data_IF_826427907444
#
_entry.id   IF_826427907444
#
_cell.length_a   1.000
_cell.length_b   1.000
_cell.length_c   1.000
_cell.angle_alpha   90.00
_cell.angle_beta   90.00
_cell.angle_gamma   90.00
#
_symmetry.space_group_name_H-M   'P 1'
#
loop_
_entity.id
_entity.type
_entity.pdbx_description
1 polymer ?
#
# COMPACT_ATOMS: atom_id res chain seq x y z
N UNK A 1 -7.13 -6.76 -28.69
CA UNK A 1 -6.34 -6.65 -27.74
C UNK A 1 -5.41 -7.81 -27.24
N UNK A 2 -4.11 -7.72 -27.44
CA UNK A 2 -3.81 -9.05 -27.06
C UNK A 2 -2.74 -8.92 -25.94
N UNK A 3 -3.15 -9.21 -24.52
CA UNK A 3 -2.70 -8.93 -23.45
C UNK A 3 -1.53 -10.40 -23.45
N UNK A 4 -0.38 -10.22 -23.27
CA UNK A 4 0.44 -11.35 -23.83
C UNK A 4 0.67 -12.37 -22.67
N UNK A 5 -0.16 -13.59 -23.33
CA UNK A 5 0.08 -14.62 -22.32
C UNK A 5 1.04 -15.45 -21.86
N UNK A 6 1.87 -15.09 -22.54
CA UNK A 6 2.98 -16.10 -22.64
C UNK A 6 3.90 -15.63 -21.37
N UNK A 7 3.73 -14.52 -20.47
CA UNK A 7 4.21 -13.77 -19.17
C UNK A 7 2.92 -13.87 -17.70
N UNK A 8 1.92 -14.40 -18.69
CA UNK A 8 0.47 -14.68 -17.13
C UNK A 8 1.00 -15.38 -15.74
N UNK A 9 1.37 -16.61 -15.64
CA UNK A 9 2.46 -17.18 -15.10
C UNK A 9 3.70 -16.59 -14.19
N UNK A 10 3.95 -15.84 -14.72
CA UNK A 10 5.00 -15.29 -14.17
C UNK A 10 4.57 -13.40 -13.16
N UNK A 11 3.34 -13.22 -13.98
CA UNK A 11 2.49 -11.87 -13.52
C UNK A 11 1.84 -12.85 -12.53
N UNK A 12 1.43 -13.80 -12.48
CA UNK A 12 0.13 -14.80 -10.95
C UNK A 12 1.20 -15.25 -10.54
N UNK A 13 2.62 -15.42 -10.21
CA UNK A 13 3.45 -15.50 -9.41
C UNK A 13 4.51 -14.69 -8.56
N UNK A 14 4.28 -13.12 -9.27
CA UNK A 14 4.92 -12.02 -8.47
C UNK A 14 4.23 -11.35 -7.89
N UNK A 15 2.69 -11.55 -8.23
CA UNK A 15 1.43 -11.21 -7.28
C UNK A 15 1.11 -12.32 -6.13
N UNK A 16 1.38 -13.27 -6.64
CA UNK A 16 1.45 -14.57 -5.32
C UNK A 16 2.61 -14.32 -4.08
N UNK A 17 4.07 -14.06 -4.69
CA UNK A 17 4.95 -13.45 -3.77
C UNK A 17 4.40 -12.91 -3.17
N UNK A 18 3.98 -11.14 -3.53
CA UNK A 18 3.87 -10.06 -3.14
C UNK A 18 2.96 -10.07 -2.12
N UNK A 19 1.49 -10.85 -2.32
CA UNK A 19 0.99 -11.11 -1.24
C UNK A 19 1.14 -12.01 0.17
N UNK A 20 1.99 -12.74 -0.75
CA UNK A 20 2.01 -13.90 0.75
C UNK A 20 3.27 -13.10 2.05
N UNK A 21 4.05 -12.47 0.91
CA UNK A 21 5.47 -11.47 1.74
C UNK A 21 4.73 -10.29 2.86
N UNK A 22 3.48 -9.18 2.29
CA UNK A 22 2.80 -8.39 2.89
C UNK A 22 2.21 -9.10 3.79
N UNK A 23 1.42 -10.64 3.49
CA UNK A 23 0.83 -11.42 5.01
C UNK A 23 1.66 -11.52 5.84
N UNK A 24 2.77 -12.80 5.20
CA UNK A 24 3.26 -13.18 6.28
C UNK A 24 4.26 -12.28 7.48
N UNK A 25 4.62 -10.66 7.14
CA UNK A 25 5.50 -9.69 8.06
C UNK A 25 4.76 -9.15 8.37
N UNK A 26 2.88 -8.43 7.94
CA UNK A 26 1.87 -7.84 8.25
C UNK A 26 1.46 -8.77 9.61
N UNK A 27 1.20 -9.76 9.07
CA UNK A 27 0.53 -10.21 10.35
C UNK A 27 1.26 -10.66 11.43
N UNK A 28 2.35 -11.23 10.99
CA UNK A 28 3.81 -11.39 12.19
C UNK A 28 4.29 -10.12 12.66
N UNK A 29 4.25 -9.09 12.63
CA UNK A 29 4.47 -7.78 13.27
C UNK A 29 3.21 -7.63 14.62
N UNK A 30 1.90 -8.01 13.95
CA UNK A 30 0.22 -7.68 14.77
C UNK A 30 0.54 -8.72 15.71
N UNK A 31 1.01 -9.91 15.25
CA UNK A 31 0.97 -11.04 16.47
C UNK A 31 2.30 -10.62 17.57
N UNK A 32 3.25 -10.23 17.18
CA UNK A 32 4.39 -10.29 17.70
C UNK A 32 4.19 -8.83 18.86
N UNK A 33 3.96 -7.76 18.40
CA UNK A 33 3.20 -6.85 19.35
C UNK A 33 2.22 -7.18 20.32
N UNK A 34 1.14 -7.74 19.54
CA UNK A 34 0.12 -8.06 20.31
C UNK A 34 0.82 -9.27 21.76
N UNK A 35 1.71 -10.19 21.71
CA UNK A 35 1.99 -11.12 22.71
C UNK A 35 3.08 -10.17 23.35
N UNK A 36 4.07 -9.18 22.65
CA UNK A 36 4.71 -8.17 23.68
C UNK A 36 3.90 -7.71 24.18
N UNK A 37 2.70 -6.58 24.08
CA UNK A 37 2.15 -6.38 24.79
C UNK A 37 1.39 -6.84 26.00
N UNK A 38 1.14 -8.38 25.89
CA UNK A 38 0.40 -9.34 27.44
C UNK A 38 1.52 -8.79 28.12
N UNK A 39 2.64 -9.46 27.11
CA UNK A 39 4.18 -9.80 28.71
C UNK A 39 4.72 -8.61 28.94
N UNK A 40 4.63 -7.47 28.57
CA UNK A 40 5.21 -6.36 28.95
C UNK A 40 5.89 -5.96 27.55
N UNK A 41 5.61 -4.28 27.36
CA UNK A 41 4.94 -3.63 26.12
C UNK A 41 6.58 -2.69 25.68
N UNK A 42 7.71 -3.24 26.16
CA UNK A 42 9.14 -2.58 26.06
C UNK A 42 9.58 -3.38 25.25
N UNK A 43 9.18 -4.85 24.77
CA UNK A 43 9.53 -4.97 23.37
C UNK A 43 8.92 -5.38 21.67
N UNK A 44 7.69 -4.02 21.96
CA UNK A 44 7.28 -4.18 20.71
C UNK A 44 8.44 -3.34 19.60
N UNK A 45 8.07 -3.67 18.74
CA UNK A 45 8.46 -3.61 17.02
C UNK A 45 7.40 -2.42 16.47
N UNK A 46 7.58 -1.03 16.43
CA UNK A 46 7.15 0.01 16.09
C UNK A 46 8.05 0.72 15.02
N UNK A 47 8.01 0.35 13.70
CA UNK A 47 8.35 1.01 12.35
C UNK A 47 7.62 1.94 11.99
N UNK A 48 8.55 3.22 11.92
CA UNK A 48 8.20 4.73 11.50
C UNK A 48 7.68 4.83 10.02
N UNK A 49 7.00 5.74 9.42
CA UNK A 49 6.17 5.23 8.43
C UNK A 49 7.29 6.58 7.30
N UNK A 50 8.21 6.43 7.92
CA UNK A 50 9.58 7.69 7.57
C UNK A 50 9.60 7.98 5.61
N UNK A 51 8.75 7.18 4.73
CA UNK A 51 8.35 7.69 3.63
C UNK A 51 7.47 9.00 3.54
N UNK A 52 6.13 8.15 4.34
CA UNK A 52 5.21 8.83 4.18
C UNK A 52 5.40 10.34 5.19
N UNK A 53 6.05 9.88 5.99
CA UNK A 53 6.09 11.62 6.61
C UNK A 53 7.22 12.47 5.94
N UNK A 54 7.87 11.91 4.66
CA UNK A 54 8.92 12.64 4.06
C UNK A 54 7.64 13.28 3.27
N UNK A 55 6.97 12.70 2.85
CA UNK A 55 5.95 13.09 1.60
C UNK A 55 5.32 14.27 2.45
N UNK A 56 4.47 13.87 3.73
CA UNK A 56 4.43 15.58 4.51
C UNK A 56 4.94 16.59 4.80
N UNK A 57 6.27 16.59 5.16
CA UNK A 57 7.58 17.64 4.91
C UNK A 57 7.80 18.47 3.45
N UNK A 58 7.73 17.43 2.65
CA UNK A 58 7.87 18.06 1.17
C UNK A 58 6.76 18.73 1.13
N UNK A 59 5.52 18.94 1.55
CA UNK A 59 4.51 19.67 1.12
C UNK A 59 4.18 20.86 2.26
N UNK A 60 5.45 20.85 2.87
CA UNK A 60 5.27 21.98 4.30
C UNK A 60 4.95 21.75 5.65
N UNK A 61 4.78 20.55 6.34
CA UNK A 61 4.40 20.10 7.38
C UNK A 61 5.65 20.22 8.03
N UNK A 62 5.55 20.84 9.59
CA UNK A 62 6.75 20.86 9.94
C UNK A 62 7.18 20.40 11.51
N UNK A 63 5.69 19.11 11.86
CA UNK A 63 5.41 18.10 12.71
C UNK A 63 6.68 17.51 13.45
N UNK A 64 7.20 16.71 12.23
CA UNK A 64 8.53 16.26 12.33
C UNK A 64 9.86 16.88 12.17
N UNK A 65 10.20 17.46 12.05
CA UNK A 65 11.65 18.34 11.67
C UNK A 65 12.79 18.42 10.84
N UNK A 66 12.06 17.91 9.70
CA UNK A 66 13.02 18.23 8.56
C UNK A 66 12.78 19.16 7.55
N UNK A 67 14.00 19.50 6.91
CA UNK A 67 13.28 21.15 6.52
C UNK A 67 14.06 20.75 4.92
N UNK A 68 13.24 20.05 4.14
CA UNK A 68 12.97 19.83 2.88
C UNK A 68 11.85 20.48 1.65
N UNK A 69 12.31 20.75 0.99
CA UNK A 69 11.28 21.54 -0.37
C UNK A 69 9.93 22.49 0.60
N UNK A 70 8.96 22.42 0.66
CA UNK A 70 8.39 22.99 1.64
C UNK A 70 8.32 23.73 2.63
N UNK A 71 8.85 22.57 3.55
CA UNK A 71 8.79 23.00 4.80
C UNK A 71 10.11 23.93 5.08
N UNK A 72 11.02 23.88 3.98
CA UNK A 72 12.01 25.03 3.46
C UNK A 72 11.99 26.65 3.39
N UNK A 73 12.03 27.18 4.20
CA UNK A 73 11.92 28.94 4.41
C UNK A 73 12.77 29.31 3.39
N UNK A 74 13.90 28.64 2.44
CA UNK A 74 14.82 28.75 1.80
C UNK A 74 15.39 28.49 0.62
N UNK A 75 14.05 27.92 -0.19
CA UNK A 75 14.19 26.60 -0.92
C UNK A 75 13.68 27.46 -1.95
N UNK A 76 13.98 27.00 -3.63
CA UNK A 76 13.28 27.67 -4.69
C UNK A 76 11.50 27.13 -4.58
N UNK A 77 11.74 26.33 -4.11
CA UNK A 77 10.12 25.41 -4.20
C UNK A 77 9.13 26.79 -3.48
N UNK A 78 9.89 27.01 -2.07
CA UNK A 78 9.22 27.78 -1.19
C UNK A 78 9.17 29.26 -1.46
N UNK A 79 9.99 29.40 -1.97
CA UNK A 79 10.57 31.45 -2.83
C UNK A 79 9.37 31.22 -4.28
N UNK A 80 8.84 30.45 -4.84
CA UNK A 80 7.95 30.64 -6.64
C UNK A 80 6.78 30.29 -5.50
N UNK A 81 6.27 29.57 -4.67
CA UNK A 81 4.96 29.47 -4.16
C UNK A 81 4.29 30.96 -2.99
N UNK A 82 5.49 31.77 -2.57
CA UNK A 82 5.24 32.35 -1.40
C UNK A 82 4.17 33.47 -1.80
N UNK A 83 3.85 34.50 -2.85
CA UNK A 83 3.61 35.40 -2.79
C UNK A 83 1.69 35.09 -3.21
N UNK A 84 1.21 33.61 -3.47
CA UNK A 84 0.10 33.25 -4.12
C UNK A 84 -0.70 32.15 -3.33
N UNK A 85 -0.39 31.18 -3.35
CA UNK A 85 -0.93 30.47 -2.56
C UNK A 85 -0.53 29.64 -1.05
N UNK A 86 0.83 29.38 -1.55
CA UNK A 86 1.59 29.17 -0.21
C UNK A 86 1.81 28.90 1.45
N UNK A 87 0.92 30.50 1.83
CA UNK A 87 0.90 31.13 3.16
C UNK A 87 -0.49 30.46 3.68
N UNK A 88 -1.51 30.36 2.93
CA UNK A 88 -2.67 29.81 3.13
C UNK A 88 -2.59 28.32 3.00
N UNK A 89 -1.81 27.61 2.22
CA UNK A 89 -1.38 26.03 2.07
C UNK A 89 -0.85 25.94 3.91
N UNK A 90 0.44 26.34 3.91
CA UNK A 90 1.07 26.43 5.24
C UNK A 90 0.47 25.92 6.09
N UNK A 91 -0.94 27.43 6.21
CA UNK A 91 -1.64 27.38 7.52
C UNK A 91 -2.47 26.33 7.45
N UNK A 92 -3.01 25.46 6.69
CA UNK A 92 -3.74 24.64 6.71
C UNK A 92 -3.27 23.42 7.23
N UNK A 93 -2.11 22.99 6.19
CA UNK A 93 -1.34 21.73 6.31
C UNK A 93 -0.72 21.48 7.99
N UNK A 94 -0.10 22.63 8.64
CA UNK A 94 0.02 22.49 9.83
C UNK A 94 -0.97 22.99 11.06
N UNK A 95 -2.19 23.00 10.75
CA UNK A 95 -3.06 23.12 11.87
C UNK A 95 -3.75 21.77 12.04
N UNK A 96 -3.65 21.58 13.34
CA UNK A 96 -4.25 20.06 13.73
C UNK A 96 -5.67 19.86 14.49
N UNK A 97 -6.44 20.89 14.13
CA UNK A 97 -7.56 20.85 14.29
C UNK A 97 -8.60 20.86 12.71
N UNK A 98 -7.71 20.38 12.06
CA UNK A 98 -8.29 19.86 10.36
C UNK A 98 -7.71 18.15 10.12
N UNK A 99 -8.30 17.57 8.57
CA UNK A 99 -8.13 16.48 8.53
C UNK A 99 -6.72 16.54 7.06
N UNK A 100 -6.00 17.55 6.78
CA UNK A 100 -4.98 17.90 6.21
C UNK A 100 -3.26 17.54 6.57
N UNK A 101 -3.39 16.29 6.22
CA UNK A 101 -2.22 15.34 6.67
C UNK A 101 -1.77 15.01 7.46
N UNK A 102 -3.18 14.10 8.34
CA UNK A 102 -3.09 13.52 9.66
C UNK A 102 -1.49 13.49 9.89
N UNK A 103 -1.12 13.49 11.12
CA UNK A 103 0.43 12.99 11.75
C UNK A 103 0.00 11.32 11.67
N UNK A 104 1.05 10.93 11.12
CA UNK A 104 0.63 9.07 10.89
C UNK A 104 2.27 9.36 11.96
N UNK A 105 2.00 7.93 12.12
CA UNK A 105 3.11 6.90 13.22
C UNK A 105 2.99 5.26 12.73
N UNK A 106 3.63 4.89 13.16
CA UNK A 106 4.00 3.31 13.44
C UNK A 106 2.40 2.39 13.15
N UNK A 107 0.95 2.94 14.26
CA UNK A 107 0.20 2.33 13.46
C UNK A 107 -0.51 2.48 12.11
N UNK A 108 0.02 3.53 11.57
CA UNK A 108 -0.57 4.10 10.26
C UNK A 108 0.12 3.06 9.17
N UNK A 109 1.44 2.98 9.62
CA UNK A 109 2.61 2.11 9.20
C UNK A 109 2.07 0.49 8.78
N UNK A 110 1.62 -0.08 9.87
CA UNK A 110 0.74 -1.74 10.22
C UNK A 110 -0.33 -1.68 9.40
N UNK A 111 -1.25 -0.80 9.24
CA UNK A 111 -2.81 -0.93 8.64
C UNK A 111 -2.86 -0.40 7.26
N UNK A 112 -1.57 0.23 6.71
CA UNK A 112 -1.44 0.70 5.14
C UNK A 112 -0.44 -0.58 4.57
N UNK A 113 0.17 -1.56 5.45
CA UNK A 113 0.73 -2.38 4.77
C UNK A 113 -0.60 -3.85 4.70
N UNK A 114 -1.09 -3.66 5.56
CA UNK A 114 -2.99 -4.80 5.68
C UNK A 114 -3.40 -4.09 4.55
N UNK A 115 -3.78 -3.18 4.77
CA UNK A 115 -4.11 -2.90 3.26
C UNK A 115 -3.74 -3.33 1.73
N UNK A 116 -2.79 -2.74 1.59
CA UNK A 116 -1.58 -3.20 0.32
C UNK A 116 -1.90 -4.76 0.45
N UNK A 117 -1.92 -5.74 1.45
CA UNK A 117 -2.21 -7.22 1.35
C UNK A 117 -3.19 -7.30 1.02
N UNK A 118 -4.73 -6.68 1.42
CA UNK A 118 -5.72 -7.06 0.95
C UNK A 118 -5.93 -6.55 -0.73
N UNK A 119 -5.22 -5.50 -0.96
CA UNK A 119 -5.14 -4.76 -2.74
C UNK A 119 -4.23 -6.01 -3.77
N UNK A 120 -3.24 -6.16 -2.83
CA UNK A 120 -2.56 -7.54 -3.82
C UNK A 120 -3.17 -8.53 -3.96
N UNK A 121 -3.72 -8.67 -2.45
CA UNK A 121 -4.42 -10.56 -2.92
C UNK A 121 -5.70 -10.48 -3.58
N UNK A 122 -6.66 -9.09 -3.84
CA UNK A 122 -7.74 -9.20 -4.31
C UNK A 122 -7.63 -8.72 -6.02
N UNK A 123 -6.35 -8.10 -6.08
CA UNK A 123 -5.71 -8.24 -7.82
C UNK A 123 -5.26 -9.29 -8.19
N UNK A 124 -4.60 -10.18 -7.57
CA UNK A 124 -4.38 -11.64 -7.28
C UNK A 124 -5.35 -12.31 -8.24
N UNK A 125 -6.59 -12.31 -7.22
CA UNK A 125 -7.86 -13.40 -7.24
C UNK A 125 -8.19 -13.03 -8.73
N UNK A 126 -8.57 -11.67 -8.88
CA UNK A 126 -9.14 -10.87 -9.85
C UNK A 126 -8.31 -11.32 -11.46
N UNK A 127 -6.96 -10.85 -11.51
CA UNK A 127 -5.99 -11.17 -12.10
C UNK A 127 -5.63 -12.29 -12.97
N UNK A 128 -5.51 -13.26 -12.05
CA UNK A 128 -5.35 -15.00 -12.29
C UNK A 128 -6.72 -15.50 -12.94
N UNK A 129 -8.10 -15.23 -12.33
CA UNK A 129 -9.15 -15.47 -13.07
C UNK A 129 -9.68 -15.03 -14.51
N UNK A 130 -9.03 -13.62 -14.83
CA UNK A 130 -9.16 -13.22 -16.01
C UNK A 130 -8.09 -13.83 -17.19
N UNK A 131 -6.83 -13.91 -16.73
CA UNK A 131 -5.74 -15.07 -17.27
C UNK A 131 -6.06 -16.51 -18.08
N UNK A 132 -6.51 -16.98 -16.74
CA UNK A 132 -7.14 -18.21 -16.83
C UNK A 132 -8.68 -18.78 -17.46
N UNK A 133 -8.98 -17.36 -18.24
CA UNK A 133 -10.58 -17.68 -18.27
C UNK A 133 -10.66 -18.24 -19.46
N UNK A 134 -9.52 -18.12 -20.52
CA UNK A 134 -9.70 -18.94 -21.49
C UNK A 134 -9.41 -20.29 -21.93
N UNK A 135 -8.75 -20.90 -20.36
CA UNK A 135 -8.14 -22.68 -20.83
C UNK A 135 -6.50 -22.21 -19.24
N UNK A 136 -6.85 -23.51 -18.70
CA UNK A 136 -5.19 -23.18 -17.76
C UNK A 136 -5.19 -25.22 -18.03
N UNK A 137 -3.66 -25.06 -17.07
CA UNK A 137 -3.14 -26.39 -17.42
C UNK A 137 -4.33 -27.59 -17.12
N UNK A 138 -5.03 -26.99 -15.93
CA UNK A 138 -6.40 -28.00 -15.67
C UNK A 138 -7.41 -28.59 -16.68
N UNK A 139 -7.98 -27.46 -17.36
CA UNK A 139 -9.08 -27.27 -17.53
C UNK A 139 -8.42 -26.38 -19.60
N UNK A 140 -7.78 -27.34 -19.97
CA UNK A 140 -7.40 -25.96 -21.70
C UNK A 140 -8.90 -25.64 -22.07
N UNK A 141 -9.70 -26.30 -22.33
CA UNK A 141 -11.01 -25.86 -22.94
C UNK A 141 -12.07 -25.02 -22.66
N UNK A 142 -11.23 -24.65 -21.71
CA UNK A 142 -12.23 -23.63 -20.74
C UNK A 142 -13.42 -22.56 -20.96
N UNK A 143 -12.47 -21.70 -22.39
CA UNK A 143 -12.96 -20.90 -23.04
C UNK A 143 -14.60 -21.71 -23.83
N UNK A 144 -14.90 -22.77 -24.11
CA UNK A 144 -16.07 -23.21 -24.57
C UNK A 144 -17.46 -23.78 -23.83
N UNK A 145 -16.84 -23.09 -22.34
CA UNK A 145 -17.78 -23.58 -21.31
C UNK A 145 -18.61 -22.13 -20.99
N UNK A 146 -18.10 -20.76 -21.43
CA UNK A 146 -18.20 -19.30 -21.26
C UNK A 146 -17.67 -19.02 -19.86
N UNK A 147 -18.45 -18.42 -19.12
CA UNK A 147 -17.98 -16.92 -18.18
C UNK A 147 -18.27 -17.65 -16.55
N UNK A 148 -19.48 -18.40 -16.57
CA UNK A 148 -20.47 -19.23 -15.25
C UNK A 148 -20.82 -20.46 -16.15
N UNK A 149 -20.08 -20.97 -15.12
CA UNK A 149 -20.37 -22.73 -15.43
C UNK A 149 -20.17 -23.40 -13.83
N UNK A 150 -20.46 -24.57 -13.40
CA UNK A 150 -20.41 -24.85 -12.08
C UNK A 150 -19.16 -25.64 -11.92
N UNK A 151 -18.37 -26.87 -12.83
CA UNK A 151 -17.75 -26.80 -12.33
C UNK A 151 -17.25 -28.12 -14.10
N UNK A 152 -16.15 -28.92 -14.00
CA UNK A 152 -15.98 -29.36 -15.26
C UNK A 152 -15.58 -31.47 -14.57
N UNK A 153 -16.80 -31.37 -13.96
CA UNK A 153 -16.59 -33.07 -13.24
C UNK A 153 -16.32 -32.89 -11.87
N UNK A 154 -16.02 -34.32 -11.66
CA UNK A 154 -14.84 -34.89 -10.55
C UNK A 154 -13.53 -35.25 -10.44
N UNK A 155 -12.95 -35.01 -11.44
CA UNK A 155 -11.74 -35.49 -11.80
C UNK A 155 -10.57 -35.14 -11.08
#
# INVERSE_FOLDING_TARGET
MMVNLHLREAIISHLSWASLFLGFHTLGLYVHNDVMLAFGPEKQILIEPIFSQWIQFAHGKTSYGFDVLLSSTSGPTFNAGRSIWLPGWLNAVNENSNSLFLTIGPGDFLVHHAIALGLHTTTLILVKGALDARGSKLMPDKKDFGYSFPCDGQG
#
